data_IF_824534560983
#
_entry.id   IF_824534560983
#
_cell.length_a   1.000
_cell.length_b   1.000
_cell.length_c   1.000
_cell.angle_alpha   90.00
_cell.angle_beta   90.00
_cell.angle_gamma   90.00
#
_symmetry.space_group_name_H-M   'P 1'
#
loop_
_entity.id
_entity.type
_entity.pdbx_description
1 polymer ?
#
# COMPACT_ATOMS: atom_id res chain seq x y z
N UNK A 1 8.56 -0.74 -7.23
CA UNK A 1 8.99 0.81 -7.07
C UNK A 1 9.63 1.74 -7.71
N UNK A 2 10.55 0.68 -8.64
CA UNK A 2 11.68 1.64 -9.69
C UNK A 2 11.47 2.95 -10.52
N UNK A 3 9.77 2.64 -11.00
CA UNK A 3 9.10 3.46 -11.73
C UNK A 3 8.36 4.70 -11.32
N UNK A 4 8.26 4.42 -9.90
CA UNK A 4 7.65 5.26 -9.07
C UNK A 4 8.64 6.39 -8.79
N UNK A 5 9.80 5.92 -8.10
CA UNK A 5 11.11 6.73 -8.05
C UNK A 5 12.27 7.37 -9.10
N UNK A 6 12.44 6.92 -10.42
CA UNK A 6 12.22 7.56 -11.62
C UNK A 6 11.34 8.90 -11.78
N UNK A 7 9.80 8.90 -11.84
CA UNK A 7 9.15 9.73 -11.67
C UNK A 7 9.24 10.74 -10.90
N UNK A 8 9.38 10.36 -9.81
CA UNK A 8 9.84 11.20 -8.64
C UNK A 8 10.46 12.26 -8.51
N UNK A 9 11.90 12.15 -9.47
CA UNK A 9 13.06 12.39 -9.67
C UNK A 9 12.71 13.89 -10.56
N UNK A 10 11.34 13.27 -11.94
CA UNK A 10 11.05 14.21 -13.01
C UNK A 10 9.74 15.13 -12.34
N UNK A 11 9.89 15.11 -11.01
CA UNK A 11 8.58 16.06 -10.44
C UNK A 11 6.92 15.15 -10.96
N UNK A 12 7.31 14.43 -11.05
CA UNK A 12 5.88 13.77 -11.89
C UNK A 12 4.80 13.02 -10.42
N UNK A 13 4.69 14.13 -9.72
CA UNK A 13 3.67 13.67 -8.23
C UNK A 13 2.16 13.03 -8.64
N UNK A 14 1.70 12.87 -10.01
CA UNK A 14 0.21 12.40 -10.24
C UNK A 14 0.75 11.43 -10.89
N UNK A 15 1.80 10.98 -11.55
CA UNK A 15 1.99 9.42 -11.71
C UNK A 15 2.26 8.63 -10.52
N UNK A 16 3.10 9.31 -9.35
CA UNK A 16 3.68 8.92 -8.15
C UNK A 16 2.52 8.43 -8.11
N UNK A 17 1.53 9.32 -7.13
CA UNK A 17 0.26 8.99 -6.47
C UNK A 17 -0.88 7.61 -7.50
N UNK A 18 -0.58 7.67 -8.10
CA UNK A 18 -1.22 6.40 -9.21
C UNK A 18 -0.52 5.24 -8.90
N UNK A 19 0.90 5.18 -9.27
CA UNK A 19 1.69 4.12 -8.27
C UNK A 19 1.67 3.39 -7.09
N UNK A 20 1.21 4.22 -6.29
CA UNK A 20 0.73 4.15 -4.56
C UNK A 20 -0.27 3.62 -4.57
N UNK A 21 -1.44 4.11 -5.70
CA UNK A 21 -2.99 3.96 -5.33
C UNK A 21 -3.17 2.45 -5.92
N UNK A 22 -2.17 2.07 -7.21
CA UNK A 22 -2.18 0.51 -7.60
C UNK A 22 -1.26 -0.18 -6.86
N UNK A 23 -0.61 0.48 -6.03
CA UNK A 23 -0.03 -0.84 -5.24
C UNK A 23 -0.57 -1.28 -3.89
N UNK A 24 -1.31 0.12 -3.35
CA UNK A 24 -1.96 -0.50 -2.39
C UNK A 24 -3.22 -1.44 -2.41
N UNK A 25 -4.20 -0.64 -4.17
CA UNK A 25 -4.97 -1.73 -4.15
C UNK A 25 -4.57 -3.24 -3.84
N UNK A 26 -3.73 -3.49 -5.05
CA UNK A 26 -2.56 -4.67 -5.15
C UNK A 26 -2.21 -5.78 -4.06
N UNK A 27 -1.88 -4.99 -2.60
CA UNK A 27 -1.77 -5.16 -1.33
C UNK A 27 -3.18 -5.98 -0.51
N UNK A 28 -4.43 -5.46 -1.62
CA UNK A 28 -6.02 -5.24 -0.76
C UNK A 28 -5.81 -6.85 -1.09
N UNK A 29 -5.92 -6.89 -2.43
CA UNK A 29 -5.70 -8.03 -3.21
C UNK A 29 -5.39 -9.52 -1.96
N UNK A 30 -3.96 -9.00 -2.25
CA UNK A 30 -3.23 -10.09 -2.00
C UNK A 30 -3.88 -10.70 -0.04
N UNK A 31 -3.84 -9.67 0.16
CA UNK A 31 -4.96 -9.95 1.71
C UNK A 31 -6.05 -10.44 2.13
N UNK A 32 -6.29 -10.24 1.12
CA UNK A 32 -8.00 -10.49 0.62
C UNK A 32 -7.58 -12.52 0.80
N UNK A 33 -7.37 -12.63 -0.43
CA UNK A 33 -6.36 -13.92 -0.81
C UNK A 33 -5.66 -14.69 0.45
N UNK A 34 -4.96 -14.29 1.16
CA UNK A 34 -3.98 -14.55 2.25
C UNK A 34 -5.27 -15.45 3.12
N UNK A 35 -6.14 -14.57 3.46
CA UNK A 35 -7.15 -14.98 4.30
C UNK A 35 -8.15 -15.71 3.83
N UNK A 36 -8.56 -16.01 2.89
CA UNK A 36 -9.22 -16.72 2.25
C UNK A 36 -10.75 -15.70 2.04
N UNK A 37 -10.64 -14.57 1.26
CA UNK A 37 -11.81 -13.86 1.39
C UNK A 37 -11.68 -13.22 0.01
N UNK A 38 -12.90 -13.25 -0.40
CA UNK A 38 -13.39 -12.51 -1.90
C UNK A 38 -13.42 -10.93 -1.59
N UNK A 39 -12.61 -9.87 -2.74
CA UNK A 39 -12.95 -8.16 -2.40
C UNK A 39 -13.43 -8.51 -3.55
N UNK A 40 -15.30 -8.26 -2.73
CA UNK A 40 -15.94 -7.56 -3.99
C UNK A 40 -16.22 -6.31 -4.21
N UNK A 41 -15.58 -5.19 -3.64
CA UNK A 41 -15.18 -4.15 -3.98
C UNK A 41 -14.17 -3.23 -3.04
N UNK A 42 -13.60 -2.27 -3.52
CA UNK A 42 -12.20 -1.63 -3.17
C UNK A 42 -12.67 -0.67 -2.33
N UNK A 43 -13.92 -0.52 -2.14
CA UNK A 43 -14.61 0.81 -1.28
C UNK A 43 -14.13 0.30 0.26
N UNK A 44 -13.33 0.88 0.88
CA UNK A 44 -13.14 0.48 2.61
C UNK A 44 -12.48 -1.04 2.42
N UNK A 45 -11.96 -1.11 1.58
CA UNK A 45 -11.20 -2.39 1.45
C UNK A 45 -9.79 -2.37 2.22
N UNK A 46 -9.21 -1.11 2.34
CA UNK A 46 -8.17 -1.05 3.72
C UNK A 46 -8.67 -1.25 4.99
N UNK A 47 -9.96 -0.66 5.13
CA UNK A 47 -10.02 -0.53 6.71
C UNK A 47 -10.92 -2.12 6.84
N UNK A 48 -11.50 -2.67 5.80
CA UNK A 48 -11.78 -4.58 6.57
C UNK A 48 -10.22 -4.78 6.39
N UNK A 49 -9.09 -4.97 5.77
CA UNK A 49 -8.07 -5.88 6.32
C UNK A 49 -7.62 -5.52 7.46
N UNK A 50 -7.57 -4.47 8.29
CA UNK A 50 -7.53 -4.39 9.91
C UNK A 50 -8.38 -5.53 10.76
N UNK A 51 -9.29 -5.62 10.26
CA UNK A 51 -9.94 -7.34 10.71
C UNK A 51 -9.43 -8.70 10.50
N UNK A 52 -8.32 -9.16 9.62
CA UNK A 52 -7.86 -9.89 9.23
C UNK A 52 -6.78 -10.67 10.13
N UNK A 53 -6.40 -11.70 10.17
CA UNK A 53 -5.84 -12.51 10.73
C UNK A 53 -4.02 -12.32 10.01
N UNK A 54 -3.74 -12.66 9.08
CA UNK A 54 -3.11 -12.41 8.21
C UNK A 54 -2.82 -10.96 7.82
N UNK A 55 -2.17 -9.87 8.19
CA UNK A 55 -2.31 -8.41 7.94
C UNK A 55 -0.50 -8.19 8.31
N UNK A 56 -0.43 -7.10 7.99
CA UNK A 56 0.88 -6.08 8.37
C UNK A 56 -0.17 -5.26 9.79
N UNK A 57 1.21 -5.23 10.92
CA UNK A 57 0.37 -4.24 12.17
C UNK A 57 -0.10 -3.12 11.67
N UNK A 58 -1.03 -3.00 11.97
CA UNK A 58 -1.89 -1.35 11.59
C UNK A 58 -2.18 -0.84 10.14
N UNK A 59 -2.21 -1.56 9.72
CA UNK A 59 -2.34 -1.50 8.04
C UNK A 59 -3.27 -0.16 7.39
N UNK A 60 -4.21 -0.14 7.70
CA UNK A 60 -5.12 0.94 7.75
C UNK A 60 -4.30 2.36 7.73
N UNK A 61 -4.02 2.43 9.17
CA UNK A 61 -2.90 3.62 9.48
C UNK A 61 -1.49 4.02 8.91
N UNK A 62 -0.81 2.59 8.34
CA UNK A 62 0.26 2.95 7.84
C UNK A 62 -0.20 3.36 6.11
N UNK A 63 -1.35 2.79 5.85
CA UNK A 63 -1.88 3.41 4.31
C UNK A 63 -2.28 4.81 4.55
N UNK A 64 -2.89 5.60 5.63
CA UNK A 64 -3.21 6.97 5.77
C UNK A 64 -1.96 7.89 6.06
N UNK A 65 -1.05 7.31 6.69
CA UNK A 65 0.38 7.72 7.05
C UNK A 65 0.76 7.90 5.20
N UNK A 66 1.14 7.01 4.67
CA UNK A 66 1.34 7.06 3.53
C UNK A 66 1.14 7.95 2.69
N UNK A 67 -0.33 8.64 2.21
CA UNK A 67 -0.86 9.37 1.85
C UNK A 67 -1.01 10.57 2.33
N UNK A 68 -0.56 10.87 3.83
CA UNK A 68 -0.60 12.13 4.58
C UNK A 68 1.16 12.34 3.99
N UNK A 69 2.09 11.78 3.88
CA UNK A 69 3.71 11.69 3.15
C UNK A 69 3.37 12.46 2.13
N UNK A 70 2.55 12.04 1.15
CA UNK A 70 2.47 12.06 0.08
C UNK A 70 1.83 13.96 -0.51
N UNK A 71 0.98 13.78 0.52
CA UNK A 71 0.01 15.03 0.66
C UNK A 71 0.62 16.33 1.08
N UNK A 72 1.78 15.95 1.91
CA UNK A 72 2.58 16.92 2.56
C UNK A 72 3.94 17.16 1.74
N UNK A 73 3.96 16.44 0.37
CA UNK A 73 4.87 16.92 -0.40
C UNK A 73 6.08 15.78 -0.51
N UNK A 74 6.26 14.63 0.66
CA UNK A 74 7.29 14.01 1.32
C UNK A 74 7.04 12.48 0.30
N UNK A 75 7.34 12.75 -1.09
CA UNK A 75 6.93 11.13 -1.61
C UNK A 75 8.06 10.66 -1.40
N UNK A 76 9.17 10.69 -1.13
CA UNK A 76 9.75 9.87 -1.08
C UNK A 76 9.76 8.95 0.14
N UNK A 77 9.14 9.47 1.24
CA UNK A 77 8.57 8.89 2.05
C UNK A 77 7.90 7.81 2.28
N UNK A 78 6.82 8.56 1.54
CA UNK A 78 5.47 8.00 1.17
C UNK A 78 6.19 6.35 0.22
N UNK A 79 6.31 6.48 -0.61
CA UNK A 79 7.52 5.53 -1.22
C UNK A 79 8.16 4.55 -0.44
N UNK A 80 8.63 5.01 0.74
CA UNK A 80 9.64 4.18 1.69
C UNK A 80 8.47 3.39 2.33
N UNK A 81 7.75 3.82 3.03
CA UNK A 81 6.50 3.16 3.47
C UNK A 81 5.95 2.26 2.87
N UNK A 82 5.69 2.55 1.65
CA UNK A 82 4.81 1.39 0.71
C UNK A 82 5.91 0.12 0.96
N UNK A 83 7.52 0.87 0.62
CA UNK A 83 8.12 -0.57 0.30
C UNK A 83 8.39 -1.57 1.69
N UNK A 84 8.04 -0.80 2.68
CA UNK A 84 7.88 -1.24 3.89
C UNK A 84 6.76 -2.31 3.90
N UNK A 85 5.77 -1.58 3.87
CA UNK A 85 4.22 -2.57 3.88
C UNK A 85 4.34 -3.43 2.97
N UNK A 86 4.90 -3.53 1.55
CA UNK A 86 4.86 -4.28 0.65
C UNK A 86 5.90 -5.68 0.97
N UNK A 87 7.10 -5.73 2.11
CA UNK A 87 7.66 -6.25 2.46
C UNK A 87 7.00 -7.07 3.85
N UNK A 88 6.16 -6.41 4.59
CA UNK A 88 5.61 -7.06 5.55
C UNK A 88 4.46 -7.40 5.17
N UNK A 89 4.27 -7.30 3.95
CA UNK A 89 3.02 -8.37 3.44
C UNK A 89 3.47 -9.61 2.82
N UNK A 90 5.17 -9.63 2.06
CA UNK A 90 5.54 -10.72 1.68
C UNK A 90 5.69 -11.60 2.75
N UNK A 91 6.25 -11.35 3.92
CA UNK A 91 6.29 -12.20 5.18
C UNK A 91 5.12 -12.89 5.55
N UNK A 92 4.07 -12.48 5.14
CA UNK A 92 2.67 -13.33 5.20
C UNK A 92 2.48 -14.85 4.38
N UNK A 93 3.47 -14.35 3.48
CA UNK A 93 3.37 -15.64 2.86
C UNK A 93 3.52 -17.04 3.62
N UNK A 94 2.99 -18.23 3.84
CA UNK A 94 3.62 -19.04 3.85
C UNK A 94 4.76 -19.71 3.17
N UNK A 95 5.68 -20.36 3.86
CA UNK A 95 6.79 -21.34 3.68
C UNK A 95 6.43 -22.42 2.85
#
# INVERSE_FOLDING_TARGET
MANARKSLDRGDISYVAGCIFRAVASLCQVLFALNGRWLLNEKGAVAAVDGFALKPADFSRSVARLYADLGAGRAAAALDRLETLIGETERLWPN
#
